data_IF_510250880398
#
_entry.id   IF_510250880398
#
_cell.length_a   1.000
_cell.length_b   1.000
_cell.length_c   1.000
_cell.angle_alpha   90.00
_cell.angle_beta   90.00
_cell.angle_gamma   90.00
#
_symmetry.space_group_name_H-M   'P 1'
#
loop_
_entity.id
_entity.type
_entity.pdbx_description
1 polymer ?
#
# COMPACT_ATOMS: atom_id res chain seq x y z
N UNK A 1 10.08 9.49 -19.22
CA UNK A 1 8.93 9.05 -20.08
C UNK A 1 9.72 7.80 -21.12
N UNK A 2 9.48 7.23 -21.48
CA UNK A 2 9.56 6.60 -22.78
C UNK A 2 11.32 7.28 -24.19
N UNK A 3 10.47 8.52 -24.10
CA UNK A 3 11.50 9.49 -24.93
C UNK A 3 12.52 10.12 -24.91
N UNK A 4 12.75 10.54 -22.93
CA UNK A 4 13.63 10.83 -22.57
C UNK A 4 14.70 10.05 -22.59
N UNK A 5 14.16 8.49 -22.21
CA UNK A 5 15.31 7.01 -22.30
C UNK A 5 15.62 7.20 -23.70
N UNK A 6 15.23 7.19 -24.67
CA UNK A 6 15.44 7.00 -25.94
C UNK A 6 16.50 8.53 -26.50
N UNK A 7 16.51 9.76 -26.16
CA UNK A 7 17.15 10.72 -26.07
C UNK A 7 18.51 10.43 -25.74
N UNK A 8 18.78 9.89 -24.40
CA UNK A 8 20.03 9.59 -23.47
C UNK A 8 20.62 8.36 -24.07
N UNK A 9 20.13 7.35 -24.86
CA UNK A 9 20.59 6.33 -25.53
C UNK A 9 21.26 6.82 -26.54
N UNK A 10 20.71 7.94 -26.90
CA UNK A 10 21.34 8.40 -28.48
C UNK A 10 22.45 9.42 -28.06
N UNK A 11 22.20 9.89 -27.14
CA UNK A 11 23.36 10.89 -26.26
C UNK A 11 24.84 9.92 -25.65
N UNK A 12 24.29 8.89 -25.23
CA UNK A 12 25.41 7.60 -25.08
C UNK A 12 25.95 7.08 -26.35
N UNK A 13 25.64 6.54 -27.13
CA UNK A 13 25.67 6.27 -28.45
C UNK A 13 26.88 7.15 -28.87
N UNK A 14 25.93 8.65 -29.51
CA UNK A 14 27.34 9.39 -29.58
C UNK A 14 28.25 9.74 -28.58
N UNK A 15 28.26 10.01 -27.75
CA UNK A 15 29.30 10.26 -26.76
C UNK A 15 30.69 8.85 -26.90
N UNK A 16 30.16 7.41 -26.99
CA UNK A 16 31.00 6.46 -27.08
C UNK A 16 31.20 6.71 -28.44
N UNK A 17 31.38 7.15 -30.07
CA UNK A 17 31.78 7.11 -31.00
C UNK A 17 32.83 8.23 -31.04
N UNK A 18 32.28 9.48 -30.11
CA UNK A 18 33.63 10.83 -30.16
C UNK A 18 34.41 10.09 -29.56
N UNK A 19 34.49 9.18 -28.62
CA UNK A 19 35.81 8.44 -27.44
C UNK A 19 36.43 7.55 -28.42
N UNK A 20 35.63 6.42 -29.31
CA UNK A 20 36.37 5.40 -30.37
C UNK A 20 37.21 6.75 -31.38
N UNK A 21 37.01 7.50 -31.92
CA UNK A 21 37.10 8.50 -33.02
C UNK A 21 38.58 9.14 -32.01
N UNK A 22 38.44 9.40 -30.80
CA UNK A 22 39.65 9.96 -30.42
C UNK A 22 40.86 8.88 -30.13
N UNK A 23 40.38 7.55 -29.39
CA UNK A 23 41.44 6.33 -29.97
C UNK A 23 41.51 6.14 -31.10
N UNK A 24 40.82 5.86 -32.62
CA UNK A 24 41.64 6.07 -33.34
C UNK A 24 42.72 7.07 -34.05
N UNK A 25 42.76 7.85 -33.42
CA UNK A 25 43.71 8.97 -33.68
C UNK A 25 45.20 8.62 -32.92
N UNK A 26 45.04 7.94 -31.78
CA UNK A 26 46.14 7.59 -31.10
C UNK A 26 47.40 7.21 -32.09
N UNK A 27 47.56 5.93 -32.83
CA UNK A 27 48.30 5.78 -33.83
C UNK A 27 48.85 6.79 -34.63
N UNK A 28 48.60 8.04 -35.15
CA UNK A 28 48.83 8.97 -35.56
C UNK A 28 49.18 9.73 -34.77
N UNK A 29 48.75 10.48 -33.90
CA UNK A 29 49.63 11.38 -33.12
C UNK A 29 51.15 10.63 -32.47
N UNK A 30 51.33 9.37 -31.67
CA UNK A 30 52.24 8.48 -31.80
C UNK A 30 53.28 8.45 -32.47
N UNK A 31 52.85 8.52 -33.97
CA UNK A 31 53.84 8.21 -34.97
C UNK A 31 54.25 9.41 -35.23
N UNK A 32 53.61 10.76 -35.42
CA UNK A 32 54.07 12.33 -35.52
C UNK A 32 54.64 12.31 -34.40
N UNK A 33 54.82 12.40 -33.13
CA UNK A 33 55.46 12.24 -32.18
C UNK A 33 57.10 11.52 -32.27
N UNK A 34 56.69 10.25 -32.45
CA UNK A 34 58.37 9.46 -33.01
C UNK A 34 58.84 10.34 -34.04
N UNK A 35 58.32 10.48 -35.14
CA UNK A 35 58.95 11.55 -36.23
C UNK A 35 59.43 12.68 -35.69
N UNK A 36 58.83 13.59 -34.97
CA UNK A 36 59.96 14.64 -34.64
C UNK A 36 60.50 14.76 -33.69
N UNK A 37 61.01 13.72 -32.70
CA UNK A 37 61.90 13.01 -31.91
C UNK A 37 62.73 12.66 -32.63
N UNK A 38 62.95 11.45 -33.06
CA UNK A 38 63.60 11.29 -34.42
C UNK A 38 64.07 12.37 -35.38
N UNK A 39 63.98 13.39 -35.85
CA UNK A 39 64.40 14.35 -36.63
C UNK A 39 65.01 15.17 -35.73
N UNK A 40 64.44 15.09 -34.32
CA UNK A 40 65.28 15.94 -33.20
C UNK A 40 66.51 15.54 -33.06
N UNK A 41 66.83 13.74 -32.61
CA UNK A 41 67.87 13.10 -32.12
C UNK A 41 68.96 13.33 -33.53
N UNK A 42 68.27 12.16 -34.62
CA UNK A 42 69.54 12.35 -35.56
C UNK A 42 69.42 12.63 -36.96
N UNK A 43 68.52 13.81 -36.94
CA UNK A 43 68.80 15.10 -38.08
C UNK A 43 69.42 16.47 -37.54
N UNK A 44 68.57 17.08 -36.37
CA UNK A 44 68.93 18.35 -36.10
C UNK A 44 70.23 18.23 -35.13
N UNK A 45 70.76 17.28 -34.67
CA UNK A 45 71.40 16.98 -33.88
C UNK A 45 72.94 16.88 -34.29
N UNK A 46 72.61 16.32 -35.98
CA UNK A 46 73.49 15.55 -37.08
C UNK A 46 74.90 17.06 -36.88
N UNK A 47 76.20 16.46 -36.97
CA UNK A 47 77.41 16.98 -37.13
C UNK A 47 78.14 17.57 -35.63
N UNK A 48 77.11 17.57 -34.66
CA UNK A 48 77.50 17.80 -33.48
C UNK A 48 78.48 16.36 -32.20
N UNK A 49 77.93 15.31 -33.15
CA UNK A 49 78.81 14.15 -32.81
C UNK A 49 79.65 13.21 -33.64
N UNK A 50 80.81 12.96 -33.32
CA UNK A 50 81.70 11.72 -34.14
C UNK A 50 81.06 10.72 -33.78
N UNK A 51 80.58 9.85 -34.79
CA UNK A 51 80.09 8.00 -34.36
C UNK A 51 78.85 8.29 -33.76
N UNK A 52 78.02 8.64 -34.74
CA UNK A 52 77.02 9.11 -33.77
C UNK A 52 75.97 8.39 -33.28
N UNK A 53 75.85 7.04 -34.57
CA UNK A 53 75.33 6.21 -33.80
C UNK A 53 75.74 5.02 -33.79
N UNK A 54 77.28 4.98 -33.03
CA UNK A 54 77.96 3.85 -32.28
C UNK A 54 77.88 3.96 -30.93
N UNK A 55 77.89 3.21 -30.34
CA UNK A 55 78.18 3.08 -28.54
C UNK A 55 78.85 4.04 -27.83
N UNK A 56 79.94 4.86 -28.51
CA UNK A 56 80.52 5.74 -27.85
C UNK A 56 80.46 7.18 -28.86
N UNK A 57 79.08 7.92 -28.82
CA UNK A 57 79.31 8.96 -29.77
C UNK A 57 80.16 10.04 -28.89
N UNK A 58 81.28 10.96 -29.49
CA UNK A 58 82.12 12.13 -28.76
C UNK A 58 81.36 13.30 -29.76
N UNK A 59 81.37 14.43 -28.89
CA UNK A 59 81.11 15.46 -28.95
C UNK A 59 82.10 16.26 -30.50
N UNK A 60 81.46 16.59 -31.02
CA UNK A 60 82.49 17.53 -32.08
C UNK A 60 83.73 18.74 -32.14
N UNK A 61 83.05 18.85 -30.52
CA UNK A 61 83.61 20.19 -30.42
C UNK A 61 83.80 20.11 -28.43
N UNK A 62 84.85 21.03 -28.08
CA UNK A 62 85.14 20.86 -26.44
C UNK A 62 84.18 22.15 -26.11
N UNK A 63 83.70 21.48 -24.79
CA UNK A 63 83.36 21.92 -23.55
C UNK A 63 84.15 22.50 -22.55
N UNK A 64 83.42 23.60 -21.98
CA UNK A 64 84.00 24.17 -20.45
C UNK A 64 84.23 23.27 -19.19
N UNK A 65 82.86 22.30 -19.38
CA UNK A 65 82.31 21.62 -18.17
C UNK A 65 83.16 19.82 -18.83
N UNK A 66 83.73 19.58 -18.23
CA UNK A 66 84.01 17.82 -18.51
C UNK A 66 82.86 16.82 -17.69
N UNK A 67 82.02 17.43 -16.83
CA UNK A 67 80.63 16.67 -16.51
C UNK A 67 79.89 16.59 -17.69
N UNK A 68 79.30 18.01 -18.13
CA UNK A 68 78.74 17.73 -19.21
C UNK A 68 79.01 17.18 -20.36
N UNK A 69 80.35 17.36 -20.95
CA UNK A 69 80.12 16.69 -21.93
C UNK A 69 80.54 15.04 -21.82
N UNK A 70 80.61 14.25 -20.49
CA UNK A 70 80.37 12.85 -20.38
C UNK A 70 78.83 12.40 -20.04
N UNK A 71 77.83 13.81 -19.72
CA UNK A 71 76.66 13.05 -19.46
C UNK A 71 75.69 13.03 -20.68
N UNK A 72 76.04 14.55 -21.74
CA UNK A 72 75.78 14.36 -23.42
C UNK A 72 75.82 13.23 -23.99
N UNK A 73 77.13 13.01 -23.55
CA UNK A 73 77.64 11.74 -24.71
C UNK A 73 76.69 10.04 -24.19
N UNK A 74 76.47 10.39 -22.68
CA UNK A 74 75.35 9.50 -22.24
C UNK A 74 74.33 9.80 -22.67
N UNK A 75 73.93 10.52 -22.70
CA UNK A 75 71.86 11.23 -23.05
C UNK A 75 71.86 10.82 -24.82
N UNK A 76 72.87 10.73 -25.37
CA UNK A 76 73.13 10.61 -26.86
C UNK A 76 72.44 9.19 -26.92
N UNK A 77 73.33 7.95 -25.93
CA UNK A 77 73.62 6.94 -26.48
C UNK A 77 71.59 6.40 -25.80
N UNK A 78 71.44 7.06 -24.59
CA UNK A 78 70.01 6.80 -24.30
C UNK A 78 68.49 7.79 -24.85
N UNK A 79 68.92 8.18 -25.54
CA UNK A 79 67.69 8.75 -26.79
C UNK A 79 67.87 8.35 -28.01
N UNK A 80 68.86 7.53 -28.53
CA UNK A 80 69.14 6.47 -29.83
C UNK A 80 68.21 5.32 -29.40
N UNK A 81 68.60 4.80 -28.23
CA UNK A 81 68.45 3.70 -27.79
C UNK A 81 66.68 3.57 -27.44
N UNK A 82 66.31 5.16 -26.92
CA UNK A 82 65.21 4.92 -26.91
C UNK A 82 64.01 5.03 -27.71
N UNK A 83 64.85 5.61 -28.81
CA UNK A 83 63.72 5.87 -30.31
C UNK A 83 64.09 4.44 -31.13
N UNK A 84 64.93 3.34 -30.71
CA UNK A 84 64.95 2.01 -31.20
C UNK A 84 63.45 1.00 -30.33
N UNK A 85 63.82 1.69 -29.15
CA UNK A 85 62.32 0.42 -28.63
C UNK A 85 61.47 1.35 -28.63
N UNK A 86 61.34 2.44 -29.36
CA UNK A 86 60.00 3.13 -29.37
C UNK A 86 59.30 2.75 -30.78
N UNK A 87 60.14 3.00 -31.81
CA UNK A 87 60.42 2.21 -33.17
C UNK A 87 59.37 0.95 -32.92
N UNK A 88 59.95 0.02 -32.10
CA UNK A 88 59.69 -1.41 -32.16
C UNK A 88 58.17 -1.19 -31.73
N UNK A 89 57.47 -0.39 -30.62
CA UNK A 89 55.89 -0.28 -29.80
C UNK A 89 54.99 0.43 -31.34
N UNK A 90 55.96 1.30 -31.82
CA UNK A 90 55.43 1.97 -32.76
C UNK A 90 54.51 1.01 -33.96
N UNK A 91 55.18 0.19 -34.06
CA UNK A 91 55.30 -0.87 -35.06
C UNK A 91 54.33 -1.94 -34.92
N UNK A 92 54.25 -1.82 -33.91
CA UNK A 92 52.98 -2.76 -33.30
C UNK A 92 51.38 -2.14 -33.17
N UNK A 93 51.22 -1.16 -32.85
CA UNK A 93 50.01 0.11 -32.78
C UNK A 93 49.60 0.00 -34.08
N UNK A 94 48.34 0.04 -34.17
CA UNK A 94 47.09 0.08 -34.65
C UNK A 94 45.68 0.71 -34.37
N UNK A 95 44.77 1.46 -34.97
CA UNK A 95 43.47 1.95 -34.94
C UNK A 95 43.02 1.20 -34.16
N UNK A 96 43.35 -0.38 -34.39
CA UNK A 96 42.22 -1.64 -33.94
C UNK A 96 42.77 -2.02 -32.50
N UNK A 97 43.82 -1.38 -32.29
CA UNK A 97 44.40 -1.91 -30.89
C UNK A 97 43.72 -1.82 -30.10
N UNK A 98 43.35 -2.68 -28.98
CA UNK A 98 42.64 -2.14 -27.23
C UNK A 98 42.84 -1.09 -27.14
N UNK A 99 41.82 -0.42 -26.29
CA UNK A 99 41.96 1.13 -26.00
C UNK A 99 42.94 0.81 -24.30
N UNK A 100 43.12 0.37 -23.87
CA UNK A 100 44.33 0.26 -22.92
C UNK A 100 45.57 0.33 -23.62
N UNK A 101 45.68 -0.55 -24.60
CA UNK A 101 47.07 -0.58 -25.01
C UNK A 101 47.26 0.68 -25.89
N UNK A 102 45.89 1.09 -25.93
CA UNK A 102 46.57 2.85 -26.69
C UNK A 102 46.74 3.76 -25.87
N UNK A 103 46.05 3.85 -24.52
CA UNK A 103 46.19 4.59 -23.01
C UNK A 103 48.06 4.47 -22.78
N UNK A 104 48.31 2.62 -22.59
CA UNK A 104 49.85 2.90 -22.22
C UNK A 104 50.60 3.46 -23.56
N UNK A 105 49.89 3.20 -24.82
CA UNK A 105 51.17 4.10 -26.08
C UNK A 105 51.14 5.49 -25.68
N UNK A 106 50.10 5.97 -25.44
CA UNK A 106 50.59 8.01 -25.06
C UNK A 106 51.27 7.69 -23.73
N UNK A 107 51.00 6.99 -22.87
CA UNK A 107 51.84 6.82 -21.79
C UNK A 107 53.39 7.12 -21.51
N UNK A 108 53.53 5.78 -22.58
CA UNK A 108 54.98 5.53 -22.83
C UNK A 108 55.73 6.42 -23.96
N UNK A 109 54.75 7.03 -25.18
CA UNK A 109 55.25 8.27 -25.79
C UNK A 109 55.52 9.54 -25.14
N UNK A 110 55.03 10.10 -23.95
CA UNK A 110 55.28 11.03 -23.12
C UNK A 110 56.69 10.55 -22.61
N UNK A 111 56.87 9.37 -21.93
CA UNK A 111 58.15 8.98 -21.37
C UNK A 111 59.37 9.46 -22.37
N UNK A 112 59.26 8.57 -23.47
CA UNK A 112 60.29 8.67 -25.05
C UNK A 112 60.75 10.20 -25.00
N UNK A 113 59.36 10.98 -25.36
CA UNK A 113 59.88 12.39 -25.28
C UNK A 113 60.19 13.01 -24.29
N UNK A 114 60.24 12.81 -22.67
CA UNK A 114 60.71 13.57 -21.64
C UNK A 114 62.40 12.62 -22.07
N UNK A 115 63.33 11.91 -22.44
CA UNK A 115 64.14 11.02 -22.73
C UNK A 115 64.79 12.14 -23.73
N UNK A 116 64.14 12.26 -24.81
CA UNK A 116 64.60 13.31 -26.07
C UNK A 116 65.03 14.94 -25.41
N UNK A 117 64.01 14.98 -24.78
CA UNK A 117 63.93 16.49 -23.93
C UNK A 117 65.34 16.72 -23.09
N UNK A 118 65.25 15.37 -22.42
CA UNK A 118 66.49 16.23 -21.46
C UNK A 118 68.21 15.73 -22.27
N UNK A 119 67.78 15.00 -23.42
CA UNK A 119 69.29 15.21 -23.99
C UNK A 119 69.01 16.69 -24.88
N UNK A 120 67.96 16.98 -25.49
CA UNK A 120 68.07 18.19 -26.26
C UNK A 120 68.81 19.19 -25.47
N UNK A 121 68.13 19.49 -24.11
CA UNK A 121 68.58 20.49 -23.06
C UNK A 121 69.67 20.59 -22.83
N UNK A 122 70.49 19.37 -22.77
CA UNK A 122 72.37 19.33 -22.02
C UNK A 122 73.05 19.68 -23.83
N UNK A 123 72.32 19.11 -24.38
CA UNK A 123 72.92 19.71 -26.01
C UNK A 123 72.81 21.39 -25.93
N UNK A 124 71.18 21.80 -25.80
CA UNK A 124 71.73 22.96 -25.84
C UNK A 124 72.54 24.23 -24.19
N UNK A 125 72.76 23.34 -23.32
CA UNK A 125 73.43 23.84 -22.10
C UNK A 125 75.02 23.73 -23.17
N UNK A 126 75.71 22.27 -23.53
CA UNK A 126 76.79 22.36 -23.95
C UNK A 126 76.89 23.14 -25.33
N UNK A 127 76.08 23.81 -26.53
CA UNK A 127 76.33 24.15 -27.07
C UNK A 127 76.34 25.76 -26.72
N UNK A 128 75.76 26.46 -25.39
CA UNK A 128 76.30 27.51 -24.64
C UNK A 128 78.00 27.85 -24.16
N UNK A 129 78.01 26.95 -23.62
CA UNK A 129 79.85 26.39 -23.21
C UNK A 129 80.93 25.95 -24.07
N UNK A 130 80.33 25.94 -25.12
CA UNK A 130 81.43 25.64 -26.05
C UNK A 130 82.63 26.38 -26.06
N UNK A 131 83.78 25.70 -26.47
CA UNK A 131 85.21 26.26 -26.68
C UNK A 131 85.65 25.79 -28.23
N UNK A 132 86.47 27.39 -28.64
CA UNK A 132 87.13 27.34 -29.83
C UNK A 132 86.09 26.33 -31.16
N UNK A 133 85.35 26.92 -31.69
CA UNK A 133 83.82 26.45 -33.15
C UNK A 133 83.98 27.81 -33.35
N UNK A 134 83.96 27.34 -34.89
CA UNK A 134 83.46 28.39 -35.83
C UNK A 134 82.27 29.16 -35.84
N UNK A 135 81.82 30.42 -35.16
CA UNK A 135 80.66 31.31 -35.14
C UNK A 135 79.69 30.69 -36.45
N UNK A 136 80.03 30.35 -37.26
CA UNK A 136 78.95 30.50 -38.19
C UNK A 136 78.42 29.02 -38.32
N UNK A 137 79.07 28.02 -38.33
CA UNK A 137 78.38 26.43 -38.21
C UNK A 137 78.06 26.57 -36.93
N UNK A 138 78.54 27.13 -35.84
CA UNK A 138 77.96 27.14 -34.50
C UNK A 138 76.27 27.88 -34.49
N UNK A 139 76.64 28.62 -35.05
CA UNK A 139 74.94 29.35 -34.99
C UNK A 139 74.29 28.38 -35.65
N UNK A 140 74.33 27.53 -36.61
CA UNK A 140 73.69 26.74 -37.68
C UNK A 140 73.21 25.57 -36.51
N UNK A 141 74.39 25.06 -35.75
CA UNK A 141 73.96 24.15 -34.74
C UNK A 141 73.08 24.36 -33.56
N UNK A 142 72.91 25.43 -32.79
CA UNK A 142 71.94 26.24 -32.07
C UNK A 142 70.76 26.59 -32.78
N UNK A 143 70.48 27.02 -34.17
CA UNK A 143 69.32 27.17 -34.63
C UNK A 143 68.42 25.70 -34.73
N UNK A 144 69.56 24.61 -35.14
CA UNK A 144 69.30 23.49 -35.24
C UNK A 144 68.44 22.34 -33.98
N UNK A 145 69.07 22.77 -32.90
CA UNK A 145 68.95 22.11 -31.80
C UNK A 145 67.77 22.53 -31.07
N UNK A 146 67.20 24.15 -31.39
CA UNK A 146 66.29 25.29 -31.11
C UNK A 146 65.34 24.62 -31.82
N UNK A 147 65.13 24.30 -32.76
CA UNK A 147 64.26 23.95 -33.83
C UNK A 147 63.48 22.49 -33.02
N UNK A 148 64.75 21.84 -32.80
CA UNK A 148 64.69 20.21 -32.31
C UNK A 148 63.33 20.14 -31.07
N UNK A 149 64.37 21.10 -29.80
CA UNK A 149 63.79 21.29 -28.68
C UNK A 149 62.49 21.93 -28.86
N UNK A 150 61.33 22.44 -29.80
CA UNK A 150 60.95 23.35 -29.93
C UNK A 150 59.42 22.19 -30.59
N UNK A 151 59.92 21.35 -31.71
CA UNK A 151 59.31 20.40 -32.41
C UNK A 151 59.05 18.88 -31.16
N UNK A 152 59.69 18.72 -30.65
CA UNK A 152 59.66 18.01 -29.43
C UNK A 152 58.92 17.96 -28.34
N UNK A 153 59.04 19.28 -28.05
CA UNK A 153 58.28 20.28 -26.91
C UNK A 153 56.47 20.50 -27.83
N UNK A 154 56.39 20.29 -29.01
CA UNK A 154 54.58 20.12 -29.97
C UNK A 154 54.30 19.02 -29.63
N UNK A 155 55.13 17.88 -29.84
CA UNK A 155 54.80 16.63 -29.95
C UNK A 155 54.43 16.48 -28.64
N UNK A 156 55.21 16.48 -27.25
CA UNK A 156 54.49 16.54 -25.95
C UNK A 156 53.15 17.21 -25.65
N UNK A 157 53.05 18.47 -26.09
CA UNK A 157 51.98 19.29 -26.09
C UNK A 157 50.45 18.04 -26.57
N UNK A 158 50.66 18.11 -27.50
CA UNK A 158 49.62 17.03 -28.67
C UNK A 158 49.15 15.91 -28.07
N UNK A 159 50.51 15.01 -27.31
CA UNK A 159 50.28 13.72 -26.81
C UNK A 159 49.56 13.93 -25.50
N UNK A 160 50.30 14.75 -24.80
CA UNK A 160 49.44 15.09 -23.54
C UNK A 160 47.97 15.75 -23.56
N UNK A 161 47.83 16.76 -24.35
CA UNK A 161 46.18 17.17 -24.97
C UNK A 161 45.40 15.96 -25.70
N UNK A 162 46.12 14.75 -26.43
CA UNK A 162 44.98 13.83 -26.69
C UNK A 162 44.98 12.76 -25.66
N UNK A 163 45.41 12.80 -24.93
CA UNK A 163 45.04 11.65 -23.48
C UNK A 163 44.53 12.21 -22.34
N UNK A 164 44.79 13.59 -22.35
CA UNK A 164 43.36 14.50 -21.45
C UNK A 164 41.79 14.61 -21.93
N UNK A 165 41.87 14.63 -23.29
CA UNK A 165 40.80 14.70 -24.21
C UNK A 165 39.98 13.12 -23.83
N UNK A 166 40.58 12.13 -24.30
CA UNK A 166 40.98 10.65 -24.02
C UNK A 166 39.11 10.76 -22.74
N UNK A 167 40.72 11.17 -21.71
CA UNK A 167 40.15 11.14 -20.10
C UNK A 167 38.53 11.87 -19.86
N UNK A 168 38.81 13.40 -20.29
CA UNK A 168 37.58 14.16 -20.82
C UNK A 168 36.08 13.34 -20.95
N UNK A 169 36.67 12.70 -22.21
CA UNK A 169 35.56 11.71 -22.92
C UNK A 169 35.52 10.64 -22.16
N UNK A 170 36.15 9.82 -21.43
CA UNK A 170 36.03 8.72 -20.89
C UNK A 170 34.53 8.85 -19.42
N UNK A 171 35.31 10.11 -18.68
CA UNK A 171 34.25 11.08 -18.05
C UNK A 171 32.81 11.25 -18.56
N UNK A 172 32.55 12.05 -19.97
CA UNK A 172 31.23 12.15 -20.35
C UNK A 172 30.42 10.64 -20.56
N UNK A 173 31.09 9.92 -21.27
CA UNK A 173 30.44 8.38 -21.35
C UNK A 173 29.93 7.91 -20.31
N UNK A 174 30.64 8.11 -19.34
CA UNK A 174 30.66 7.16 -17.88
C UNK A 174 29.04 8.18 -17.09
N UNK A 175 29.03 9.64 -17.11
CA UNK A 175 28.21 10.11 -16.66
C UNK A 175 26.87 10.27 -17.27
N UNK A 176 27.26 10.08 -18.66
CA UNK A 176 25.61 9.96 -19.67
C UNK A 176 25.53 8.35 -19.22
N UNK A 177 26.01 7.41 -18.87
CA UNK A 177 25.83 6.20 -18.94
C UNK A 177 25.02 5.72 -17.30
N UNK A 178 25.83 6.73 -16.09
CA UNK A 178 24.83 6.90 -15.05
C UNK A 178 23.68 7.27 -15.37
N UNK A 179 23.63 8.75 -15.84
CA UNK A 179 22.12 9.14 -16.01
C UNK A 179 20.90 8.52 -16.60
N UNK A 180 21.53 7.34 -17.70
CA UNK A 180 21.11 6.59 -17.90
C UNK A 180 20.07 5.35 -17.48
N UNK A 181 21.26 4.82 -16.68
CA UNK A 181 20.51 3.76 -15.53
C UNK A 181 19.73 4.36 -14.51
N UNK A 182 19.83 5.85 -14.42
CA UNK A 182 18.91 6.66 -13.06
C UNK A 182 17.69 6.62 -14.03
N UNK A 183 17.72 7.33 -15.08
CA UNK A 183 15.89 6.94 -16.13
C UNK A 183 15.38 5.61 -16.01
N UNK A 184 16.34 4.88 -16.24
CA UNK A 184 15.53 3.68 -16.36
C UNK A 184 15.31 2.75 -15.35
N UNK A 185 16.04 3.13 -13.91
CA UNK A 185 15.39 2.94 -12.96
C UNK A 185 14.37 3.46 -12.00
N UNK A 186 13.69 4.03 -12.56
CA UNK A 186 12.24 5.09 -12.71
C UNK A 186 12.31 5.49 -10.97
N UNK A 187 10.91 5.87 -10.84
CA UNK A 187 10.70 6.36 -9.89
C UNK A 187 10.89 5.58 -8.15
N UNK A 188 11.39 6.33 -7.48
CA UNK A 188 12.19 5.21 -6.65
C UNK A 188 10.56 4.70 -5.45
N UNK A 189 10.93 4.02 -4.70
CA UNK A 189 9.64 3.44 -3.66
C UNK A 189 9.69 4.13 -2.85
N UNK A 190 9.99 5.24 -2.44
CA UNK A 190 9.92 6.50 -1.61
C UNK A 190 8.60 7.14 -2.39
N UNK A 191 9.22 7.72 -3.75
CA UNK A 191 8.38 8.82 -4.49
C UNK A 191 6.82 7.96 -4.57
N UNK A 192 7.25 6.56 -5.26
CA UNK A 192 5.40 5.73 -5.49
C UNK A 192 4.83 5.80 -4.21
N UNK A 193 5.50 5.81 -3.04
CA UNK A 193 4.37 5.38 -1.59
C UNK A 193 4.18 7.05 -1.18
N UNK A 194 4.47 8.05 -1.98
CA UNK A 194 4.21 9.30 -1.22
C UNK A 194 3.13 9.57 -2.54
N UNK A 195 3.29 9.39 -3.51
CA UNK A 195 2.02 9.26 -4.94
C UNK A 195 1.19 9.11 -4.51
N UNK A 196 1.13 7.37 -3.91
CA UNK A 196 -0.01 6.73 -3.66
C UNK A 196 -0.57 7.26 -2.13
N UNK A 197 -0.23 7.63 -0.86
CA UNK A 197 -0.51 8.22 -0.16
C UNK A 197 -1.47 9.85 -0.56
N UNK A 198 -1.25 10.44 -1.52
CA UNK A 198 -1.47 11.95 -2.20
C UNK A 198 -3.09 11.41 -2.81
N UNK A 199 -3.04 10.13 -3.29
CA UNK A 199 -4.52 9.11 -3.95
C UNK A 199 -5.10 8.79 -3.12
N UNK A 200 -4.77 8.54 -1.63
CA UNK A 200 -5.23 7.28 -0.62
C UNK A 200 -6.49 9.21 -0.09
N UNK A 201 -5.31 10.09 0.14
CA UNK A 201 -5.99 11.30 0.95
C UNK A 201 -7.03 11.25 -0.34
N UNK A 202 -6.94 11.87 -1.90
CA UNK A 202 -7.96 12.41 -2.65
C UNK A 202 -9.05 11.49 -2.37
N UNK A 203 -8.94 10.20 -2.41
CA UNK A 203 -9.81 8.93 -2.26
C UNK A 203 -11.40 9.50 -0.74
N UNK A 204 -9.82 9.43 0.54
CA UNK A 204 -10.82 9.77 1.41
C UNK A 204 -11.32 10.96 1.62
N UNK A 205 -11.21 12.27 1.32
CA UNK A 205 -11.69 13.56 0.38
C UNK A 205 -13.19 13.43 -0.11
N UNK A 206 -12.80 12.44 -1.35
CA UNK A 206 -14.01 12.20 -1.78
C UNK A 206 -15.42 11.36 -0.91
N UNK A 207 -14.55 10.24 -0.35
CA UNK A 207 -15.63 9.34 0.97
C UNK A 207 -16.23 10.25 1.58
N UNK A 208 -15.59 11.22 1.91
CA UNK A 208 -16.12 12.53 3.03
C UNK A 208 -17.03 13.20 2.27
N UNK A 209 -16.79 14.05 1.28
CA UNK A 209 -18.05 14.47 0.61
C UNK A 209 -19.29 13.62 0.14
N UNK A 210 -19.32 12.18 -0.19
CA UNK A 210 -20.35 11.36 -0.48
C UNK A 210 -21.15 11.17 1.18
N UNK A 211 -20.66 11.00 1.87
CA UNK A 211 -21.06 10.86 3.15
C UNK A 211 -21.89 11.89 3.33
N UNK A 212 -21.28 13.40 3.13
CA UNK A 212 -22.04 14.24 3.28
C UNK A 212 -23.36 14.09 2.60
N UNK A 213 -22.93 13.88 1.18
CA UNK A 213 -24.11 14.14 0.23
C UNK A 213 -25.33 12.91 0.36
N UNK A 214 -24.88 11.43 1.43
CA UNK A 214 -25.82 10.61 1.86
C UNK A 214 -26.41 11.11 2.80
N UNK A 215 -25.55 12.46 3.68
CA UNK A 215 -26.55 13.26 4.96
C UNK A 215 -27.82 14.10 4.15
N UNK A 216 -27.44 14.79 3.06
CA UNK A 216 -28.59 15.57 2.44
C UNK A 216 -29.95 14.96 1.82
N UNK A 217 -29.87 13.28 1.68
CA UNK A 217 -31.07 12.59 1.09
C UNK A 217 -31.51 11.91 2.57
N UNK A 218 -32.83 12.18 3.18
CA UNK A 218 -33.27 11.56 4.44
C UNK A 218 -34.18 10.33 3.47
N UNK A 219 -33.80 8.93 3.99
CA UNK A 219 -34.60 7.44 3.05
C UNK A 219 -35.45 7.07 4.52
N UNK A 220 -36.46 6.26 4.24
CA UNK A 220 -37.45 5.65 5.73
C UNK A 220 -35.89 4.50 5.24
N UNK A 221 -35.73 3.68 6.80
CA UNK A 221 -35.30 2.55 7.36
C UNK A 221 -35.88 1.61 7.45
N UNK A 222 -37.59 1.85 7.26
CA UNK A 222 -38.66 0.45 7.17
C UNK A 222 -39.52 1.01 5.73
N UNK A 223 -40.10 -0.87 5.74
CA UNK A 223 -41.22 -0.25 4.56
C UNK A 223 -42.14 0.13 5.41
N UNK A 224 -43.18 1.20 4.88
CA UNK A 224 -44.75 1.15 5.16
C UNK A 224 -45.38 2.28 5.01
N UNK A 225 -46.20 2.87 5.44
CA UNK A 225 -47.12 3.98 5.32
C UNK A 225 -46.38 5.10 6.03
N UNK A 226 -46.31 6.54 5.29
CA UNK A 226 -45.99 7.55 5.77
C UNK A 226 -47.25 8.14 6.71
N UNK A 227 -47.10 8.50 7.99
CA UNK A 227 -48.16 9.11 9.18
C UNK A 227 -48.63 9.89 9.14
N UNK A 228 -47.18 11.17 9.16
CA UNK A 228 -47.27 12.42 9.32
C UNK A 228 -46.22 13.05 8.15
N UNK A 229 -45.79 13.69 7.37
CA UNK A 229 -45.21 14.72 7.33
C UNK A 229 -45.32 16.31 7.28
N UNK A 230 -44.47 16.92 7.87
CA UNK A 230 -44.12 17.88 7.81
C UNK A 230 -43.21 18.89 7.22
N UNK A 231 -42.29 18.01 6.73
CA UNK A 231 -41.66 19.04 5.82
C UNK A 231 -41.89 19.06 4.55
N UNK A 232 -42.06 21.15 4.17
CA UNK A 232 -42.42 21.38 2.97
C UNK A 232 -40.85 21.67 2.28
N UNK A 233 -40.74 22.37 0.93
CA UNK A 233 -40.18 22.43 0.22
C UNK A 233 -39.70 23.86 0.35
N UNK A 234 -38.85 24.39 0.16
CA UNK A 234 -38.30 25.87 0.69
C UNK A 234 -37.87 26.57 2.10
N UNK A 235 -38.51 25.27 3.12
CA UNK A 235 -38.56 25.56 4.33
C UNK A 235 -36.71 24.95 5.11
N UNK A 236 -37.09 25.78 6.14
CA UNK A 236 -35.01 25.50 7.10
C UNK A 236 -35.74 24.54 7.73
N UNK A 237 -35.45 23.26 7.95
CA UNK A 237 -35.91 22.05 8.64
C UNK A 237 -34.95 21.96 10.06
N UNK A 238 -35.26 22.65 10.96
CA UNK A 238 -35.14 22.48 12.83
C UNK A 238 -34.06 21.27 13.00
N UNK A 239 -32.81 21.65 13.61
CA UNK A 239 -32.12 20.14 14.02
C UNK A 239 -32.99 19.20 15.06
N UNK A 240 -33.10 18.13 15.23
CA UNK A 240 -34.04 16.95 16.09
C UNK A 240 -35.31 17.38 15.89
N UNK A 241 -35.98 18.02 14.48
CA UNK A 241 -37.14 17.86 14.38
C UNK A 241 -37.87 16.65 14.04
N UNK A 242 -38.98 16.24 14.08
CA UNK A 242 -39.24 14.40 13.13
C UNK A 242 -39.87 15.69 12.45
N UNK A 243 -39.43 15.17 10.92
CA UNK A 243 -40.07 15.54 9.86
C UNK A 243 -40.62 14.67 9.26
N UNK A 244 -40.93 13.12 9.02
CA UNK A 244 -41.67 12.34 8.67
C UNK A 244 -42.03 11.18 10.05
N UNK A 245 -42.90 10.98 9.81
CA UNK A 245 -43.00 9.38 10.37
C UNK A 245 -43.86 8.77 9.55
N UNK A 246 -42.65 7.57 9.69
CA UNK A 246 -43.39 6.13 8.92
C UNK A 246 -43.68 4.95 10.08
N UNK A 247 -44.81 3.98 9.67
CA UNK A 247 -45.80 3.18 10.54
C UNK A 247 -44.91 2.15 9.48
N UNK A 248 -45.13 0.42 9.77
CA UNK A 248 -45.26 -0.35 9.16
C UNK A 248 -45.95 -1.10 9.08
N UNK A 249 -46.75 -1.69 8.29
CA UNK A 249 -48.13 -2.20 7.76
C UNK A 249 -47.39 -3.82 8.05
N UNK A 250 -46.72 -4.36 8.01
CA UNK A 250 -46.23 -5.72 8.14
C UNK A 250 -45.86 -5.93 9.79
N UNK A 251 -46.68 -6.48 10.47
CA UNK A 251 -46.23 -7.43 11.71
C UNK A 251 -46.83 -6.94 13.05
N UNK A 252 -48.15 -5.93 13.37
CA UNK A 252 -48.30 -5.76 14.21
C UNK A 252 -48.82 -6.47 15.54
N UNK A 253 -48.13 -5.58 17.12
CA UNK A 253 -47.82 -6.48 18.04
C UNK A 253 -48.92 -5.99 18.75
N UNK A 254 -49.67 -6.53 19.62
CA UNK A 254 -49.90 -6.29 20.62
C UNK A 254 -49.61 -6.49 22.18
N UNK A 255 -49.09 -5.64 22.98
CA UNK A 255 -48.26 -5.19 23.90
C UNK A 255 -49.83 -5.03 25.35
N UNK A 256 -49.95 -6.16 26.27
CA UNK A 256 -50.15 -6.31 27.35
C UNK A 256 -49.53 -6.03 28.71
N UNK A 257 -50.28 -5.38 29.66
CA UNK A 257 -49.53 -5.93 30.79
C UNK A 257 -49.88 -6.70 32.14
N UNK A 258 -49.66 -8.07 32.42
CA UNK A 258 -50.31 -9.22 32.96
C UNK A 258 -50.01 -9.17 34.56
N UNK A 259 -50.96 -9.35 35.23
CA UNK A 259 -50.32 -8.95 36.73
C UNK A 259 -49.80 -10.50 37.48
N UNK A 260 -48.43 -9.84 38.30
CA UNK A 260 -48.23 -11.14 39.00
C UNK A 260 -48.47 -12.27 39.02
N UNK A 261 -49.36 -12.16 39.59
CA UNK A 261 -50.50 -13.62 40.17
C UNK A 261 -51.30 -14.14 38.76
N UNK A 262 -50.73 -13.99 37.53
CA UNK A 262 -50.96 -14.69 36.37
C UNK A 262 -49.77 -14.80 35.58
N UNK A 263 -48.98 -14.23 36.03
CA UNK A 263 -48.09 -14.45 34.90
C UNK A 263 -46.91 -15.93 34.85
N UNK A 264 -46.98 -16.12 35.94
CA UNK A 264 -46.66 -17.87 36.51
C UNK A 264 -47.32 -18.34 35.81
N UNK A 265 -48.39 -18.50 35.07
CA UNK A 265 -49.62 -19.44 34.05
C UNK A 265 -48.99 -19.73 32.58
N UNK A 266 -48.40 -18.55 32.39
CA UNK A 266 -48.44 -17.71 31.20
C UNK A 266 -46.98 -18.23 30.70
N UNK A 267 -47.06 -19.21 29.33
CA UNK A 267 -45.84 -19.26 28.97
C UNK A 267 -45.21 -18.83 27.06
N UNK A 268 -44.31 -18.39 26.55
CA UNK A 268 -44.07 -17.99 25.32
C UNK A 268 -44.83 -19.03 24.43
N UNK A 269 -45.65 -18.59 23.47
CA UNK A 269 -46.32 -19.99 22.24
C UNK A 269 -47.45 -20.20 23.05
N UNK A 270 -48.23 -19.65 24.03
CA UNK A 270 -49.49 -20.06 24.69
C UNK A 270 -50.23 -19.81 23.42
N UNK A 271 -51.48 -20.09 22.98
CA UNK A 271 -52.49 -19.49 22.45
C UNK A 271 -53.30 -18.31 22.55
N UNK A 272 -53.80 -17.32 22.27
CA UNK A 272 -54.90 -16.47 22.65
C UNK A 272 -55.57 -15.94 21.64
N UNK A 273 -56.85 -15.62 22.49
CA UNK A 273 -57.93 -14.92 21.43
C UNK A 273 -58.07 -13.65 21.87
N UNK A 274 -58.11 -13.02 20.92
CA UNK A 274 -58.20 -11.44 20.93
C UNK A 274 -59.15 -11.08 20.28
N UNK A 275 -60.08 -9.75 21.27
CA UNK A 275 -61.42 -9.31 20.62
C UNK A 275 -61.09 -7.67 20.63
N UNK A 276 -60.82 -7.13 19.29
CA UNK A 276 -60.92 -5.68 19.32
C UNK A 276 -62.25 -5.12 20.00
N UNK A 277 -62.15 -4.03 20.36
CA UNK A 277 -62.74 -2.97 21.06
C UNK A 277 -64.17 -2.24 19.77
N UNK A 278 -63.21 -2.37 18.83
CA UNK A 278 -63.55 -1.45 17.14
C UNK A 278 -64.77 -2.28 16.76
N UNK A 279 -64.12 -3.53 16.61
CA UNK A 279 -65.37 -4.84 16.05
C UNK A 279 -66.33 -6.00 16.81
N UNK A 280 -66.08 -5.28 18.54
CA UNK A 280 -66.82 -5.75 18.84
C UNK A 280 -66.63 -7.61 19.65
N UNK A 281 -67.44 -7.98 20.51
CA UNK A 281 -67.00 -9.66 21.14
C UNK A 281 -66.96 -10.54 19.97
N UNK A 282 -67.75 -10.22 19.34
CA UNK A 282 -68.12 -11.65 17.76
C UNK A 282 -67.04 -11.53 17.01
N UNK A 283 -65.82 -10.71 16.96
CA UNK A 283 -65.20 -11.03 16.10
C UNK A 283 -63.55 -11.44 16.39
N UNK A 284 -63.35 -12.28 16.59
CA UNK A 284 -61.93 -12.92 17.34
C UNK A 284 -60.89 -13.03 16.24
N UNK A 285 -59.87 -12.64 16.80
CA UNK A 285 -58.29 -13.10 16.57
C UNK A 285 -57.76 -13.40 17.05
N UNK A 286 -56.81 -14.71 16.56
CA UNK A 286 -55.50 -15.64 16.65
C UNK A 286 -54.46 -14.42 16.94
N UNK A 287 -53.77 -15.17 18.40
CA UNK A 287 -52.67 -14.81 18.52
C UNK A 287 -51.99 -15.46 19.25
N UNK A 288 -51.07 -15.21 19.28
CA UNK A 288 -49.97 -16.11 20.27
C UNK A 288 -48.74 -15.53 21.01
N UNK A 289 -48.27 -15.96 22.16
CA UNK A 289 -47.23 -15.12 23.32
C UNK A 289 -45.77 -15.24 22.85
N UNK A 290 -45.64 -14.18 21.99
CA UNK A 290 -43.82 -14.43 22.03
C UNK A 290 -42.58 -13.58 22.62
N UNK A 291 -43.21 -12.77 23.54
CA UNK A 291 -42.23 -12.68 24.15
C UNK A 291 -42.60 -12.10 26.05
N UNK A 292 -42.06 -12.24 26.67
CA UNK A 292 -42.43 -11.76 28.43
C UNK A 292 -41.54 -11.07 28.68
N UNK A 293 -41.26 -9.76 29.10
CA UNK A 293 -40.47 -9.20 29.91
C UNK A 293 -40.29 -9.29 31.19
N UNK A 294 -38.92 -9.82 31.36
CA UNK A 294 -38.03 -10.17 32.43
C UNK A 294 -38.46 -9.07 33.39
N UNK A 295 -38.21 -7.76 33.45
CA UNK A 295 -38.57 -6.66 34.13
C UNK A 295 -39.87 -6.30 34.32
N UNK A 296 -40.22 -6.14 35.87
CA UNK A 296 -42.06 -5.51 36.32
C UNK A 296 -41.69 -4.06 36.02
N UNK A 297 -43.43 -4.23 35.81
CA UNK A 297 -43.66 -2.65 35.32
C UNK A 297 -44.42 -2.32 36.57
N UNK A 298 -44.53 -1.36 37.74
CA UNK A 298 -45.25 -0.94 38.55
C UNK A 298 -46.53 -0.54 37.86
N UNK A 299 -48.11 -0.79 38.02
CA UNK A 299 -48.93 -0.29 37.11
C UNK A 299 -49.91 0.48 38.21
N UNK A 300 -50.35 1.21 38.90
CA UNK A 300 -51.06 1.47 40.12
C UNK A 300 -50.78 0.78 41.11
N UNK A 301 -49.60 0.37 41.40
CA UNK A 301 -49.29 -0.32 42.75
C UNK A 301 -49.03 -2.12 42.45
N UNK A 302 -49.61 -2.14 41.47
CA UNK A 302 -49.58 -3.56 40.99
C UNK A 302 -48.28 -4.39 40.15
N UNK A 303 -47.59 -5.26 40.28
CA UNK A 303 -46.50 -5.38 39.37
C UNK A 303 -47.44 -6.31 38.70
N UNK A 304 -46.90 -5.58 37.40
CA UNK A 304 -46.98 -6.69 35.91
C UNK A 304 -45.73 -6.87 35.18
N UNK A 305 -46.22 -7.51 34.12
CA UNK A 305 -44.72 -7.91 33.46
C UNK A 305 -45.49 -7.74 32.10
N UNK A 306 -44.91 -6.85 31.18
CA UNK A 306 -44.89 -6.57 29.51
C UNK A 306 -45.33 -7.84 28.78
N UNK A 307 -46.23 -8.11 28.46
CA UNK A 307 -46.28 -9.44 27.29
C UNK A 307 -46.37 -8.89 26.08
N UNK A 308 -46.20 -9.41 24.92
CA UNK A 308 -46.42 -9.45 23.72
C UNK A 308 -46.97 -10.35 23.03
N UNK A 309 -47.65 -10.54 21.98
CA UNK A 309 -48.51 -10.71 21.63
C UNK A 309 -48.71 -10.57 19.95
N UNK A 310 -48.24 -11.91 19.09
CA UNK A 310 -48.17 -11.48 17.70
C UNK A 310 -49.62 -12.49 16.95
N UNK A 311 -50.44 -11.69 16.10
CA UNK A 311 -51.56 -12.46 15.34
C UNK A 311 -50.73 -13.62 14.52
N UNK A 312 -51.38 -14.71 14.63
CA UNK A 312 -51.65 -15.79 13.94
C UNK A 312 -51.27 -15.56 12.54
N UNK A 313 -52.56 -14.58 11.75
CA UNK A 313 -52.88 -14.05 10.51
C UNK A 313 -52.94 -12.82 10.61
N UNK A 314 -52.20 -12.10 9.47
CA UNK A 314 -52.37 -10.40 9.34
C UNK A 314 -54.03 -10.09 9.08
N UNK A 315 -54.37 -9.28 9.14
CA UNK A 315 -55.80 -8.83 9.15
C UNK A 315 -55.82 -7.02 8.84
N UNK A 316 -55.93 -6.85 7.48
CA UNK A 316 -55.96 -5.45 7.33
C UNK A 316 -57.04 -4.31 7.61
N UNK A 317 -57.76 -4.71 8.65
CA UNK A 317 -58.62 -4.49 9.64
C UNK A 317 -58.42 -3.67 10.86
N UNK A 318 -57.14 -4.61 11.52
CA UNK A 318 -56.64 -4.52 12.61
C UNK A 318 -55.51 -2.87 12.18
N UNK A 319 -56.02 -1.78 12.98
CA UNK A 319 -55.00 -0.84 13.11
C UNK A 319 -54.24 -0.11 14.42
N UNK A 320 -52.98 0.20 14.07
CA UNK A 320 -51.91 0.68 15.67
C UNK A 320 -52.87 1.65 16.68
N UNK A 321 -52.72 1.48 17.60
CA UNK A 321 -53.87 1.96 18.48
C UNK A 321 -55.26 1.79 18.79
N UNK A 322 -55.73 0.85 18.55
CA UNK A 322 -56.73 -0.03 18.92
C UNK A 322 -56.77 -0.67 20.27
N UNK A 323 -57.61 -0.34 20.85
CA UNK A 323 -57.67 -1.69 22.37
C UNK A 323 -58.04 -2.97 21.85
N UNK A 324 -57.30 -4.00 22.80
CA UNK A 324 -57.56 -5.20 22.84
C UNK A 324 -58.37 -5.84 24.21
N UNK A 325 -58.65 -6.72 23.74
CA UNK A 325 -59.22 -7.74 25.36
C UNK A 325 -58.23 -8.93 24.73
N UNK A 326 -57.51 -9.63 25.71
CA UNK A 326 -56.93 -10.77 25.35
C UNK A 326 -57.33 -11.98 26.77
N UNK A 327 -57.51 -13.32 25.74
CA UNK A 327 -57.40 -14.36 26.72
C UNK A 327 -56.37 -15.22 26.34
N UNK A 328 -55.61 -15.99 27.28
CA UNK A 328 -54.70 -16.80 27.19
C UNK A 328 -55.27 -17.64 27.61
N UNK A 329 -55.17 -18.81 26.74
CA UNK A 329 -55.06 -20.21 26.77
C UNK A 329 -53.68 -20.69 27.91
N UNK A 330 -53.94 -20.70 29.31
CA UNK A 330 -52.48 -21.05 29.90
C UNK A 330 -52.28 -22.89 29.74
N UNK A 331 -53.37 -23.37 30.24
CA UNK A 331 -53.42 -24.85 30.26
C UNK A 331 -54.64 -25.56 29.78
N UNK A 332 -55.16 -26.60 28.92
CA UNK A 332 -56.31 -27.28 28.61
C UNK A 332 -55.64 -28.69 28.84
N UNK A 333 -57.34 -28.80 29.32
CA UNK A 333 -57.24 -30.68 29.51
C UNK A 333 -58.09 -31.01 28.91
N UNK A 334 -58.44 -32.09 28.11
CA UNK A 334 -60.14 -32.05 27.00
C UNK A 334 -60.40 -33.96 27.41
N UNK A 335 -61.33 -34.26 27.27
CA UNK A 335 -62.23 -35.31 27.70
C UNK A 335 -61.71 -35.71 29.39
N UNK A 336 -61.88 -35.00 30.11
CA UNK A 336 -62.08 -35.14 31.68
C UNK A 336 -63.11 -35.04 32.39
N UNK A 337 -63.23 -35.77 33.62
CA UNK A 337 -64.62 -35.76 34.41
C UNK A 337 -64.82 -33.83 34.94
N UNK A 338 -65.64 -33.13 35.01
CA UNK A 338 -65.87 -32.46 35.40
C UNK A 338 -66.91 -31.75 36.29
N UNK A 339 -66.98 -30.90 37.37
CA UNK A 339 -67.94 -30.68 38.29
C UNK A 339 -68.06 -29.43 38.27
N UNK A 340 -69.36 -28.44 38.45
CA UNK A 340 -69.00 -27.41 39.05
C UNK A 340 -68.29 -26.86 39.81
N UNK A 341 -67.97 -25.84 40.20
CA UNK A 341 -66.76 -25.49 41.03
C UNK A 341 -67.75 -24.95 42.35
N UNK A 342 -69.12 -24.55 42.25
CA UNK A 342 -69.57 -24.80 43.50
C UNK A 342 -70.59 -25.53 44.18
N UNK A 343 -70.47 -26.68 43.59
CA UNK A 343 -70.39 -28.20 44.45
C UNK A 343 -69.38 -28.77 44.91
N UNK A 344 -68.53 -28.67 44.62
CA UNK A 344 -66.87 -28.45 45.81
C UNK A 344 -67.17 -27.93 46.77
N UNK A 345 -66.92 -28.48 47.93
CA UNK A 345 -66.60 -28.48 49.49
C UNK A 345 -65.27 -28.55 50.16
N UNK A 346 -64.50 -27.66 50.91
CA UNK A 346 -63.61 -27.76 51.41
C UNK A 346 -63.76 -27.92 52.72
N UNK A 347 -63.41 -28.98 53.53
CA UNK A 347 -63.33 -29.28 54.80
C UNK A 347 -62.38 -29.72 55.36
N UNK A 348 -61.24 -29.12 56.14
CA UNK A 348 -60.50 -29.81 56.76
C UNK A 348 -58.93 -30.03 55.88
N UNK A 349 -59.15 -30.03 54.70
CA UNK A 349 -57.91 -29.74 53.96
C UNK A 349 -58.71 -30.80 52.79
N UNK A 350 -59.69 -31.55 53.01
CA UNK A 350 -60.07 -32.75 52.04
C UNK A 350 -61.09 -31.79 50.95
N UNK A 351 -60.96 -31.95 50.01
CA UNK A 351 -62.05 -31.63 48.97
C UNK A 351 -63.25 -32.48 48.61
N UNK A 352 -64.57 -32.32 48.68
CA UNK A 352 -65.56 -33.62 49.04
C UNK A 352 -66.99 -32.88 47.90
N UNK A 353 -67.58 -33.80 47.25
CA UNK A 353 -68.75 -33.58 46.99
C UNK A 353 -69.92 -34.77 46.81
N UNK A 354 -71.18 -34.10 47.63
CA UNK A 354 -72.03 -34.57 48.00
C UNK A 354 -73.03 -35.77 46.81
N UNK A 355 -72.96 -36.57 46.70
CA UNK A 355 -73.35 -37.26 45.61
C UNK A 355 -74.90 -37.55 45.87
N UNK A 356 -75.86 -37.73 45.18
CA UNK A 356 -77.11 -38.11 46.08
C UNK A 356 -77.43 -40.08 45.37
N UNK A 357 -77.54 -40.53 46.32
CA UNK A 357 -78.02 -41.92 45.73
C UNK A 357 -79.51 -41.75 45.81
N UNK A 358 -80.04 -42.50 44.91
CA UNK A 358 -81.66 -42.21 44.26
C UNK A 358 -81.90 -43.41 45.43
N UNK A 359 -81.50 -44.77 45.61
CA UNK A 359 -81.90 -45.59 46.47
C UNK A 359 -82.18 -45.50 47.97
N UNK A 360 -81.69 -44.48 48.43
CA UNK A 360 -81.65 -44.46 49.54
C UNK A 360 -82.40 -42.54 49.93
N UNK A 361 -82.60 -41.98 49.46
CA UNK A 361 -83.30 -40.85 48.78
C UNK A 361 -82.44 -39.65 49.72
N UNK A 362 -80.98 -39.96 49.67
CA UNK A 362 -80.33 -39.39 50.61
C UNK A 362 -79.15 -38.82 50.01
N UNK A 363 -77.75 -37.70 50.30
CA UNK A 363 -76.88 -37.12 49.85
C UNK A 363 -75.70 -37.87 50.79
N UNK A 364 -74.92 -38.40 49.85
CA UNK A 364 -73.13 -38.77 51.31
C UNK A 364 -72.39 -38.31 50.41
N UNK A 365 -71.42 -37.58 51.55
CA UNK A 365 -70.07 -37.45 51.28
C UNK A 365 -68.94 -38.27 50.34
N UNK A 366 -68.73 -37.81 49.78
CA UNK A 366 -67.31 -38.10 49.33
C UNK A 366 -66.31 -37.34 48.81
N UNK A 367 -65.35 -37.57 49.07
CA UNK A 367 -64.15 -36.99 49.16
C UNK A 367 -63.32 -37.66 47.44
N UNK A 368 -63.35 -36.30 47.21
CA UNK A 368 -62.62 -36.12 45.21
C UNK A 368 -61.13 -35.96 45.34
N UNK A 369 -60.49 -35.69 44.56
CA UNK A 369 -59.07 -34.82 43.64
C UNK A 369 -59.61 -34.05 42.89
N UNK A 370 -59.37 -32.82 43.29
CA UNK A 370 -59.37 -32.01 42.00
C UNK A 370 -58.46 -31.97 41.14
N UNK A 371 -58.50 -31.28 39.82
CA UNK A 371 -57.63 -31.07 38.98
C UNK A 371 -57.05 -29.65 38.55
N UNK A 372 -57.71 -29.53 37.28
CA UNK A 372 -57.42 -27.99 36.73
C UNK A 372 -58.88 -27.52 36.60
N UNK A 373 -58.59 -25.82 37.37
CA UNK A 373 -59.72 -25.62 37.51
C UNK A 373 -60.45 -24.64 36.30
N UNK A 374 -61.17 -24.81 35.80
CA UNK A 374 -61.56 -23.83 34.21
C UNK A 374 -62.20 -22.65 34.25
N UNK A 375 -62.15 -21.81 33.50
CA UNK A 375 -62.58 -20.28 33.55
C UNK A 375 -64.06 -20.37 33.29
N UNK A 376 -64.42 -21.29 32.99
CA UNK A 376 -65.61 -21.79 32.62
C UNK A 376 -66.64 -21.99 34.25
N UNK A 377 -66.16 -22.07 35.24
CA UNK A 377 -66.58 -22.45 36.25
C UNK A 377 -66.51 -23.69 36.52
N UNK A 378 -66.03 -24.80 35.97
CA UNK A 378 -66.32 -25.97 36.44
C UNK A 378 -64.68 -26.11 36.84
N UNK A 379 -64.54 -27.71 38.00
CA UNK A 379 -63.21 -27.95 37.95
C UNK A 379 -63.21 -29.23 37.81
N UNK A 380 -62.02 -30.12 37.10
CA UNK A 380 -61.47 -31.29 36.49
C UNK A 380 -61.54 -32.13 37.97
N UNK A 381 -62.45 -33.54 37.77
CA UNK A 381 -61.92 -34.57 38.92
C UNK A 381 -61.04 -35.82 38.26
N UNK A 382 -60.10 -35.43 39.46
CA UNK A 382 -59.14 -36.50 39.11
C UNK A 382 -59.01 -37.66 39.90
N UNK A 383 -59.67 -38.29 40.75
CA UNK A 383 -60.26 -39.15 41.64
C UNK A 383 -61.49 -39.22 42.42
N UNK A 384 -62.31 -40.06 42.43
CA UNK A 384 -63.31 -40.05 43.49
C UNK A 384 -64.41 -40.32 42.97
N UNK A 385 -65.13 -39.91 41.76
CA UNK A 385 -66.31 -39.68 40.79
C UNK A 385 -66.39 -40.50 39.60
N UNK A 386 -67.83 -41.10 39.22
CA UNK A 386 -67.44 -41.80 37.85
C UNK A 386 -68.60 -40.68 36.83
N UNK A 387 -68.31 -41.14 35.87
CA UNK A 387 -69.05 -40.40 34.87
C UNK A 387 -70.69 -41.32 35.36
N UNK A 388 -71.43 -40.06 35.11
CA UNK A 388 -72.77 -40.19 35.42
C UNK A 388 -73.27 -39.99 36.68
N UNK A 389 -72.78 -40.30 38.01
CA UNK A 389 -73.05 -39.93 39.23
C UNK A 389 -73.64 -38.77 39.25
N UNK A 390 -74.66 -38.35 40.59
CA UNK A 390 -75.57 -37.14 40.43
C UNK A 390 -74.61 -36.34 41.46
N UNK A 391 -74.39 -35.82 41.48
CA UNK A 391 -74.08 -34.43 42.56
C UNK A 391 -74.98 -33.31 42.88
N UNK A 392 -75.22 -33.29 44.21
CA UNK A 392 -75.80 -32.52 44.42
C UNK A 392 -75.31 -30.90 45.36
N UNK A 393 -75.96 -30.15 44.42
CA UNK A 393 -75.29 -28.64 44.51
C UNK A 393 -75.85 -28.08 45.79
N UNK A 394 -74.97 -27.47 46.79
CA UNK A 394 -75.21 -26.68 48.00
C UNK A 394 -76.14 -25.44 47.43
N UNK A 395 -77.32 -25.59 48.01
CA UNK A 395 -77.89 -24.00 47.43
C UNK A 395 -77.19 -23.39 49.30
N UNK A 396 -77.06 -22.23 48.45
CA UNK A 396 -76.16 -20.63 49.62
C UNK A 396 -77.66 -21.06 50.59
N UNK A 397 -77.11 -21.05 51.90
CA UNK A 397 -78.25 -20.71 53.07
C UNK A 397 -78.77 -19.49 52.98
N UNK A 398 -79.92 -19.60 53.00
CA UNK A 398 -81.50 -18.57 53.72
C UNK A 398 -80.57 -18.05 54.44
#
# INVERSE_FOLDING_TARGET
RPEDIQVKQTELAKARQDLANYYNDVPDVVSDAYAKADDAVRKQTYGLFTNEEQANPQLAFSVSDSQLQIDIQAQRVAASNELNEWKKELDSLTSASPQPLLDQALSNTLSHLGVVRKFLDKTGDALNLALNVNTSTFSTYKTNVNAGRTNVNTAFTNVNTKQQNIASQKITVKKIDDELKLKLAGSTAEQISEQAAVVEQAAAKAQGIEAQIAKTILRSPIDGTVTKQDAKVGEIAPANSILVSVISQNKLQIEANIPEVDIAKVKIGDQTTITLDAYGSDVVFEARVISIDPAETVIEGVATYKTKFQFTKEDERVKPGMTANIDILTDKHENVLVVPQRAVTKNNGDEYVMIWNNETNNSEKRVIKTGLRGSDGNVEVLDGLTEGEKIAIPQPGK
#
